data_IF_587813465917
#
_entry.id   IF_587813465917
#
_cell.length_a   1.000
_cell.length_b   1.000
_cell.length_c   1.000
_cell.angle_alpha   90.00
_cell.angle_beta   90.00
_cell.angle_gamma   90.00
#
_symmetry.space_group_name_H-M   'P 1'
#
loop_
_entity.id
_entity.type
_entity.pdbx_description
1 polymer ?
#
# COMPACT_ATOMS: atom_id res chain seq x y z
N UNK A 1 -6.84 12.25 -9.32
CA UNK A 1 -7.09 10.98 -10.79
C UNK A 1 -5.96 11.44 -12.09
N UNK A 2 -6.13 12.32 -12.47
CA UNK A 2 -5.16 13.03 -13.43
C UNK A 2 -3.40 12.46 -13.44
N UNK A 3 -3.39 12.34 -12.40
CA UNK A 3 -1.91 12.20 -11.36
C UNK A 3 -1.51 10.45 -10.89
N UNK A 4 -2.89 9.55 -10.64
CA UNK A 4 -2.57 8.24 -11.04
C UNK A 4 -2.16 7.60 -11.50
N UNK A 5 -1.40 6.21 -11.47
CA UNK A 5 -1.36 5.34 -12.51
C UNK A 5 -2.60 4.70 -13.02
N UNK A 6 -2.25 4.43 -14.61
CA UNK A 6 -3.02 3.43 -15.42
C UNK A 6 -4.93 3.94 -15.12
N UNK A 7 -5.86 2.94 -15.02
CA UNK A 7 -7.12 3.86 -14.93
C UNK A 7 -7.52 3.88 -13.40
N UNK A 8 -6.72 4.29 -12.54
CA UNK A 8 -7.15 4.47 -11.31
C UNK A 8 -7.69 6.37 -10.52
N UNK A 9 -9.05 6.28 -11.82
CA UNK A 9 -9.95 7.49 -12.30
C UNK A 9 -10.59 8.06 -11.04
N UNK A 10 -10.61 6.61 -10.21
CA UNK A 10 -11.76 7.55 -8.86
C UNK A 10 -11.11 7.56 -7.95
N UNK A 11 -11.58 8.67 -7.03
CA UNK A 11 -10.92 9.10 -5.79
C UNK A 11 -12.37 8.98 -4.54
N UNK A 12 -11.42 8.60 -3.58
CA UNK A 12 -12.43 8.74 -2.59
C UNK A 12 -11.79 9.21 -1.61
N UNK A 13 -12.05 10.65 -1.02
CA UNK A 13 -11.27 11.47 0.26
C UNK A 13 -12.11 10.62 1.55
N UNK A 14 -10.75 10.65 2.42
CA UNK A 14 -10.87 10.38 3.99
C UNK A 14 -10.13 11.24 4.71
N UNK A 15 -10.05 11.38 6.18
CA UNK A 15 -9.55 11.83 7.17
C UNK A 15 -7.73 11.46 7.21
N UNK A 16 -7.09 10.36 6.92
CA UNK A 16 -6.40 10.34 6.95
C UNK A 16 -5.62 8.03 6.40
N UNK A 17 -4.87 8.16 6.92
CA UNK A 17 -4.93 6.86 6.16
C UNK A 17 -5.10 5.64 7.15
N UNK A 18 -5.24 5.91 8.13
CA UNK A 18 -6.26 4.50 8.79
C UNK A 18 -7.51 4.13 8.15
N UNK A 19 -8.49 5.55 7.79
CA UNK A 19 -9.25 6.00 7.37
C UNK A 19 -9.62 5.14 5.88
N UNK A 20 -8.38 5.77 5.13
CA UNK A 20 -8.02 5.50 3.37
C UNK A 20 -8.08 3.80 3.77
N UNK A 21 -7.41 3.17 4.48
CA UNK A 21 -7.36 1.44 4.60
C UNK A 21 -8.91 1.15 4.98
N UNK A 22 -9.16 1.49 5.99
CA UNK A 22 -10.76 0.68 6.31
C UNK A 22 -12.10 1.23 5.11
N UNK A 23 -12.12 2.29 4.62
CA UNK A 23 -12.93 2.26 2.91
C UNK A 23 -12.36 1.48 2.26
N UNK A 24 -10.86 1.05 1.92
CA UNK A 24 -10.46 0.37 1.06
C UNK A 24 -11.38 -0.72 1.15
N UNK A 25 -10.98 -1.33 2.57
CA UNK A 25 -11.66 -2.95 2.90
C UNK A 25 -13.27 -2.83 2.64
N UNK A 26 -14.28 -1.81 2.97
CA UNK A 26 -15.27 -1.58 2.73
C UNK A 26 -15.60 -1.66 0.73
N UNK A 27 -14.69 -0.90 0.42
CA UNK A 27 -15.43 -1.15 -0.94
C UNK A 27 -14.98 -2.11 -1.93
N UNK A 28 -13.82 -2.76 -1.20
CA UNK A 28 -13.73 -4.23 -1.99
C UNK A 28 -14.85 -5.03 -1.63
N UNK A 29 -15.35 -4.99 -0.44
CA UNK A 29 -16.57 -5.79 0.56
C UNK A 29 -17.78 -5.79 -0.88
N UNK A 30 -17.68 -4.06 -0.97
CA UNK A 30 -18.89 -3.72 -2.01
C UNK A 30 -18.80 -4.89 -3.45
N UNK A 31 -17.69 -4.22 -4.13
CA UNK A 31 -16.97 -5.40 -5.27
C UNK A 31 -17.42 -6.18 -5.08
N UNK A 32 -16.78 -7.65 -3.97
CA UNK A 32 -17.43 -8.42 -3.98
C UNK A 32 -18.55 -9.12 -3.96
N UNK A 33 -19.43 -8.52 -3.35
CA UNK A 33 -20.93 -8.29 -3.21
C UNK A 33 -21.72 -8.53 -4.36
N UNK A 34 -21.25 -7.09 -5.40
CA UNK A 34 -21.60 -6.72 -6.53
C UNK A 34 -21.39 -7.49 -7.58
N UNK A 35 -20.56 -8.30 -7.86
CA UNK A 35 -20.15 -9.36 -8.24
C UNK A 35 -20.59 -10.45 -8.10
N UNK A 36 -21.99 -10.88 -7.07
CA UNK A 36 -22.49 -11.72 -6.81
C UNK A 36 -21.64 -13.05 -5.64
N UNK A 37 -20.39 -12.43 -4.83
CA UNK A 37 -19.09 -13.61 -4.33
C UNK A 37 -19.05 -12.79 -2.81
N UNK A 38 -20.23 -12.81 -2.54
CA UNK A 38 -19.99 -12.30 -0.91
C UNK A 38 -19.26 -12.76 0.25
N UNK A 39 -19.04 -14.28 0.16
CA UNK A 39 -18.23 -15.08 0.81
C UNK A 39 -16.13 -14.40 0.56
N UNK A 40 -16.16 -13.71 -0.70
CA UNK A 40 -15.11 -13.00 -0.64
C UNK A 40 -14.71 -11.82 0.37
N UNK A 41 -14.09 -12.62 1.79
CA UNK A 41 -14.16 -11.38 2.78
C UNK A 41 -12.72 -11.92 3.29
N UNK A 42 -12.08 -12.52 3.19
CA UNK A 42 -11.14 -12.64 4.00
C UNK A 42 -9.70 -11.56 3.00
N UNK A 43 -8.59 -11.05 3.71
CA UNK A 43 -7.80 -10.22 3.48
C UNK A 43 -6.11 -10.75 3.80
N UNK A 44 -5.26 -10.54 3.40
CA UNK A 44 -4.12 -11.18 3.56
C UNK A 44 -3.26 -9.74 3.37
N UNK A 45 -2.31 -9.74 4.50
CA UNK A 45 -1.15 -8.55 4.16
C UNK A 45 0.07 -9.23 4.99
N UNK A 46 1.09 -8.68 5.00
CA UNK A 46 2.71 -8.83 5.03
C UNK A 46 2.91 -8.85 6.80
N UNK A 47 3.80 -9.68 7.34
CA UNK A 47 4.78 -9.34 8.39
C UNK A 47 5.35 -8.20 8.22
N UNK A 48 5.52 -7.59 9.81
CA UNK A 48 6.39 -5.88 9.28
C UNK A 48 5.23 -5.46 9.20
N UNK A 49 4.23 -5.00 8.49
CA UNK A 49 3.60 -4.06 7.89
C UNK A 49 2.82 -3.37 8.67
N UNK A 50 2.52 -2.41 8.20
CA UNK A 50 1.28 -0.89 9.18
C UNK A 50 0.29 -0.69 8.08
N UNK A 51 -1.03 -0.83 8.04
CA UNK A 51 -2.27 -0.38 7.70
C UNK A 51 -3.09 0.54 8.42
N UNK A 52 -2.65 1.65 9.64
CA UNK A 52 -3.46 2.18 10.80
C UNK A 52 -3.59 1.68 11.83
N UNK A 53 -4.51 2.47 12.53
CA UNK A 53 -4.43 2.47 14.02
C UNK A 53 -6.06 2.50 14.06
N UNK A 54 -6.92 2.22 13.16
CA UNK A 54 -8.44 1.91 13.58
C UNK A 54 -8.90 0.35 13.54
N UNK A 55 -9.53 -0.21 14.29
CA UNK A 55 -9.76 -1.27 14.90
C UNK A 55 -9.76 -2.58 13.80
N UNK A 56 -10.16 -1.92 12.31
CA UNK A 56 -9.50 -2.75 11.26
C UNK A 56 -8.47 -3.00 10.65
N UNK A 57 -8.23 -1.68 10.38
CA UNK A 57 -6.59 -1.39 10.21
C UNK A 57 -5.80 -1.65 10.76
N UNK A 58 -5.42 -1.97 12.32
CA UNK A 58 -5.08 -2.73 12.86
C UNK A 58 -4.47 -4.02 13.06
N UNK A 59 -5.97 -4.60 12.62
CA UNK A 59 -5.95 -6.05 12.42
C UNK A 59 -5.13 -6.46 11.70
N UNK A 60 -4.60 -5.59 9.67
CA UNK A 60 -3.96 -5.52 8.99
C UNK A 60 -2.41 -5.38 9.58
N UNK A 61 -2.43 -4.41 10.06
CA UNK A 61 -1.18 -4.39 10.61
C UNK A 61 -0.53 -5.60 11.68
N UNK A 62 0.83 -5.78 10.98
CA UNK A 62 1.47 -6.85 11.96
C UNK A 62 2.67 -6.39 12.69
N UNK A 63 2.41 -5.36 13.50
CA UNK A 63 3.33 -4.96 14.56
C UNK A 63 2.35 -5.47 15.84
N UNK A 64 2.99 -6.18 17.04
CA UNK A 64 2.25 -6.81 17.84
C UNK A 64 1.78 -5.89 19.53
N UNK A 65 2.26 -5.06 19.07
CA UNK A 65 1.92 -3.49 20.00
C UNK A 65 0.78 -3.01 20.02
N UNK A 66 0.34 -3.29 18.24
CA UNK A 66 -1.14 -2.60 18.06
C UNK A 66 -1.89 -3.74 17.98
N UNK A 67 -1.69 -4.78 18.51
CA UNK A 67 -2.99 -6.01 18.72
C UNK A 67 -3.25 -6.52 20.50
N UNK A 68 -2.24 -6.04 20.90
CA UNK A 68 -2.43 -6.61 22.62
C UNK A 68 -3.86 -5.83 23.45
N UNK A 69 -4.10 -6.56 24.15
CA UNK A 69 -5.42 -6.53 24.73
C UNK A 69 -7.03 -6.14 23.52
N UNK A 70 -6.97 -5.77 22.12
CA UNK A 70 -7.54 -5.48 21.45
C UNK A 70 -8.44 -6.35 20.65
N UNK A 71 -7.97 -7.80 21.03
CA UNK A 71 -9.26 -8.35 19.99
C UNK A 71 -8.62 -9.22 18.82
N UNK A 72 -7.31 -8.60 18.60
CA UNK A 72 -7.23 -8.43 17.11
C UNK A 72 -6.06 -9.28 16.63
N UNK A 73 -5.77 -9.62 15.08
CA UNK A 73 -6.21 -9.33 14.23
C UNK A 73 -7.55 -10.12 14.28
N UNK A 74 -8.32 -10.09 13.45
CA UNK A 74 -9.95 -11.02 13.23
C UNK A 74 -9.55 -12.16 12.41
N UNK A 75 -10.25 -12.97 12.80
CA UNK A 75 -10.05 -14.45 11.72
C UNK A 75 -9.67 -14.40 10.28
N UNK A 76 -10.82 -13.16 9.57
CA UNK A 76 -10.70 -13.14 8.17
C UNK A 76 -9.76 -12.26 8.19
N UNK A 77 -8.47 -11.81 8.90
CA UNK A 77 -7.25 -11.18 8.57
C UNK A 77 -5.92 -11.97 8.82
N UNK A 78 -5.04 -12.28 7.81
CA UNK A 78 -4.37 -12.81 7.74
C UNK A 78 -2.59 -12.51 7.16
N UNK A 79 -1.96 -13.10 7.55
CA UNK A 79 -0.56 -12.45 7.10
C UNK A 79 0.37 -13.86 6.47
N UNK A 80 1.54 -13.31 5.51
CA UNK A 80 2.24 -14.06 4.69
C UNK A 80 3.77 -13.57 5.30
N UNK A 81 4.79 -14.15 5.07
CA UNK A 81 6.53 -13.84 5.20
C UNK A 81 6.55 -12.43 4.97
N UNK A 82 7.56 -11.43 5.99
CA UNK A 82 7.96 -10.47 5.02
C UNK A 82 9.25 -10.75 4.03
N UNK A 83 8.97 -9.85 3.03
CA UNK A 83 9.97 -10.09 2.45
C UNK A 83 11.46 -9.26 2.38
N UNK A 84 11.53 -9.44 3.58
CA UNK A 84 12.85 -8.15 4.18
C UNK A 84 13.88 -9.17 4.11
N UNK A 85 15.02 -8.84 3.27
CA UNK A 85 16.25 -9.98 3.02
C UNK A 85 17.44 -9.59 3.84
N UNK A 86 17.47 -8.73 5.04
CA UNK A 86 18.61 -9.08 5.75
C UNK A 86 17.91 -9.98 6.89
N UNK A 87 18.98 -10.88 6.74
CA UNK A 87 18.19 -12.37 7.65
C UNK A 87 17.14 -13.14 7.29
N UNK A 88 16.97 -12.98 5.91
CA UNK A 88 15.99 -13.49 5.73
C UNK A 88 15.82 -15.16 5.70
N UNK A 89 14.93 -16.35 5.82
CA UNK A 89 15.07 -17.47 6.20
C UNK A 89 15.75 -18.16 4.69
N UNK A 90 15.37 -17.98 3.94
CA UNK A 90 15.81 -18.33 2.36
C UNK A 90 16.99 -17.27 2.32
N UNK A 91 17.41 -17.20 2.83
CA UNK A 91 18.97 -16.31 2.20
C UNK A 91 18.77 -14.64 1.86
N UNK A 92 19.67 -13.96 0.96
CA UNK A 92 19.28 -12.56 0.96
C UNK A 92 19.31 -12.70 -0.73
N UNK A 93 19.10 -13.41 -1.19
CA UNK A 93 18.54 -13.70 -2.43
C UNK A 93 17.42 -13.10 -3.12
N UNK A 94 17.71 -11.91 -4.08
CA UNK A 94 16.63 -11.66 -4.28
C UNK A 94 15.45 -12.55 -5.26
N UNK A 95 15.57 -13.14 -5.49
CA UNK A 95 15.18 -14.30 -6.56
C UNK A 95 14.46 -15.09 -5.87
N UNK A 96 15.34 -16.07 -4.55
CA UNK A 96 15.11 -16.75 -3.68
C UNK A 96 13.65 -16.26 -3.13
N UNK A 97 14.19 -14.85 -2.28
CA UNK A 97 12.90 -14.06 -1.39
C UNK A 97 11.81 -13.36 -2.66
N UNK A 98 11.51 -13.43 -3.63
CA UNK A 98 10.53 -13.14 -4.52
C UNK A 98 9.84 -14.59 -4.79
N UNK A 99 10.62 -15.88 -4.91
CA UNK A 99 9.79 -16.78 -4.94
C UNK A 99 9.31 -17.58 -3.78
N UNK A 100 9.81 -16.89 -2.89
CA UNK A 100 9.55 -17.70 -1.70
C UNK A 100 8.23 -16.80 -0.95
N UNK A 101 8.11 -15.54 -1.40
CA UNK A 101 6.63 -14.52 -1.26
C UNK A 101 5.21 -15.04 -1.84
N UNK A 102 5.82 -15.43 -3.22
CA UNK A 102 5.13 -16.13 -4.25
C UNK A 102 4.14 -17.14 -4.07
N UNK A 103 5.35 -18.33 -3.55
CA UNK A 103 5.06 -19.58 -2.66
C UNK A 103 4.14 -19.57 -1.62
N UNK A 104 4.42 -18.83 -0.77
CA UNK A 104 3.71 -18.01 0.89
C UNK A 104 1.98 -17.39 -0.05
N UNK A 105 2.22 -16.71 -0.77
CA UNK A 105 0.67 -16.03 -0.91
C UNK A 105 -0.30 -17.22 -1.58
N UNK A 106 0.64 -18.16 -2.48
CA UNK A 106 -0.14 -19.31 -3.01
C UNK A 106 -0.96 -20.15 -1.99
N UNK A 107 -0.12 -20.63 -1.06
CA UNK A 107 -0.36 -21.75 0.20
C UNK A 107 -1.33 -20.58 0.89
N UNK A 108 -1.04 -19.58 1.30
CA UNK A 108 -2.07 -18.83 2.16
C UNK A 108 -3.39 -18.43 1.45
N UNK A 109 -3.41 -18.55 0.37
CA UNK A 109 -5.00 -18.44 -0.21
C UNK A 109 -5.52 -19.70 -0.51
N UNK A 110 -4.87 -21.13 -0.50
CA UNK A 110 -5.21 -22.45 -0.57
C UNK A 110 -6.12 -23.04 0.93
N UNK A 111 -5.39 -22.56 1.89
CA UNK A 111 -5.26 -22.70 3.30
C UNK A 111 -6.46 -22.01 3.76
N UNK A 112 -7.06 -20.81 3.03
CA UNK A 112 -8.35 -19.85 3.61
C UNK A 112 -8.89 -20.56 2.30
N UNK A 113 -9.26 -20.50 1.10
CA UNK A 113 -10.15 -21.16 0.11
C UNK A 113 -10.42 -20.08 -0.83
N UNK A 114 -9.91 -20.38 -2.21
CA UNK A 114 -9.02 -19.73 -3.32
C UNK A 114 -10.32 -18.24 -3.55
N UNK A 115 -11.58 -19.12 -2.75
CA UNK A 115 -12.89 -18.51 -3.68
C UNK A 115 -13.33 -17.29 -2.18
N UNK A 116 -12.60 -17.56 -1.47
CA UNK A 116 -12.78 -16.60 0.12
C UNK A 116 -11.83 -15.59 0.28
N UNK A 117 -10.92 -15.69 -0.23
CA UNK A 117 -9.89 -14.54 -0.20
C UNK A 117 -10.66 -13.18 -1.30
N UNK A 118 -10.18 -11.91 -1.05
CA UNK A 118 -11.11 -10.62 -1.17
C UNK A 118 -9.85 -10.12 -2.00
N UNK A 119 -8.67 -9.66 -0.82
CA UNK A 119 -7.23 -8.94 -1.44
C UNK A 119 -6.28 -8.91 -0.46
N UNK A 120 -5.06 -8.90 -1.01
CA UNK A 120 -4.08 -9.02 -0.70
C UNK A 120 -3.60 -7.03 -0.61
N UNK A 121 -2.98 -7.14 0.15
CA UNK A 121 -2.68 -5.54 0.98
C UNK A 121 -1.12 -5.67 0.77
N UNK A 122 -0.23 -4.93 0.78
CA UNK A 122 1.10 -4.41 0.20
C UNK A 122 1.65 -2.48 0.08
N UNK A 123 2.51 -2.83 1.46
CA UNK A 123 2.89 -1.53 1.25
C UNK A 123 4.15 -1.74 0.31
N UNK A 124 4.53 -0.69 -0.59
CA UNK A 124 5.72 -0.51 -1.57
C UNK A 124 6.70 -0.81 -1.05
N UNK A 125 7.20 -0.57 0.26
CA UNK A 125 7.93 0.19 1.19
C UNK A 125 7.59 -0.36 2.65
N UNK A 126 8.07 -0.93 3.67
CA UNK A 126 7.27 -1.08 4.56
C UNK A 126 7.85 -0.22 5.75
N UNK A 127 7.13 0.50 6.09
CA UNK A 127 7.26 2.00 6.34
C UNK A 127 8.16 1.93 8.15
N UNK A 128 6.64 1.68 8.39
CA UNK A 128 6.63 1.65 10.43
C UNK A 128 7.39 0.34 10.87
N UNK A 129 7.53 -0.78 10.08
CA UNK A 129 8.16 -1.84 10.03
C UNK A 129 9.72 -1.83 10.06
N UNK A 130 10.68 -0.93 9.50
CA UNK A 130 11.79 -0.62 10.17
C UNK A 130 12.24 0.31 8.38
N UNK A 131 11.43 0.57 7.32
CA UNK A 131 12.17 1.11 6.32
C UNK A 131 11.99 -0.26 5.65
N UNK A 132 11.39 -1.43 5.47
CA UNK A 132 11.63 -2.60 4.59
C UNK A 132 11.80 -2.57 3.41
N UNK A 133 12.76 -2.21 2.50
CA UNK A 133 12.67 -2.36 1.33
C UNK A 133 12.78 -3.68 0.22
N UNK A 134 11.71 -4.16 -0.48
CA UNK A 134 11.36 -5.12 -0.93
C UNK A 134 12.90 -5.28 -2.21
N UNK A 135 12.97 -6.22 -2.43
CA UNK A 135 13.76 -6.51 -3.92
C UNK A 135 13.10 -6.37 -4.87
N UNK A 136 13.84 -5.93 -5.80
CA UNK A 136 13.55 -5.11 -7.18
C UNK A 136 12.73 -6.27 -7.95
N UNK A 137 11.50 -5.52 -8.31
CA UNK A 137 10.83 -6.40 -9.24
C UNK A 137 9.62 -6.87 -8.43
N UNK A 138 9.58 -6.99 -7.12
CA UNK A 138 8.54 -7.87 -5.88
C UNK A 138 7.67 -7.47 -6.20
N UNK A 139 6.90 -6.04 -5.77
CA UNK A 139 5.62 -5.64 -6.25
C UNK A 139 4.72 -6.16 -7.37
N UNK A 140 6.10 -6.36 -9.01
CA UNK A 140 5.42 -6.77 -10.04
C UNK A 140 4.93 -8.31 -9.71
N UNK A 141 6.03 -8.69 -9.49
CA UNK A 141 5.59 -10.52 -9.20
C UNK A 141 3.82 -10.61 -8.12
N UNK A 142 4.44 -9.99 -6.96
CA UNK A 142 2.73 -10.15 -6.32
C UNK A 142 1.60 -9.51 -6.90
N UNK A 143 1.78 -8.75 -7.61
CA UNK A 143 0.64 -7.96 -8.40
C UNK A 143 0.31 -8.99 -9.70
N UNK A 144 1.30 -9.79 -10.31
CA UNK A 144 0.50 -10.71 -11.53
C UNK A 144 0.11 -11.85 -10.54
N UNK A 145 0.37 -12.14 -9.65
CA UNK A 145 -0.08 -13.43 -8.80
C UNK A 145 -1.18 -12.82 -8.87
N UNK A 146 -1.51 -12.00 -8.03
CA UNK A 146 -3.07 -11.96 -7.19
C UNK A 146 -3.98 -11.56 -8.71
N UNK A 147 -3.58 -11.22 -10.06
CA UNK A 147 -4.13 -11.07 -11.34
C UNK A 147 -4.42 -12.90 -11.44
N UNK A 148 -3.69 -13.79 -11.28
CA UNK A 148 -4.12 -15.31 -12.19
C UNK A 148 -4.65 -15.90 -10.65
N UNK A 149 -4.34 -15.66 -9.22
CA UNK A 149 -5.54 -15.77 -8.24
C UNK A 149 -7.39 -15.51 -8.59
N UNK A 150 -7.14 -14.24 -9.11
CA UNK A 150 -8.21 -13.30 -8.83
C UNK A 150 -8.42 -12.70 -7.95
N UNK A 151 -7.76 -12.08 -7.30
CA UNK A 151 -7.71 -11.56 -6.07
C UNK A 151 -7.36 -9.91 -6.21
N UNK A 152 -8.03 -9.18 -5.14
CA UNK A 152 -7.67 -7.94 -5.31
C UNK A 152 -6.09 -7.11 -4.82
N UNK A 153 -5.61 -6.42 -5.30
CA UNK A 153 -3.91 -5.88 -5.29
C UNK A 153 -4.83 -4.29 -4.76
N UNK A 154 -4.19 -4.14 -3.18
CA UNK A 154 -4.53 -2.83 -2.74
C UNK A 154 -3.03 -2.18 -3.03
N UNK A 155 -2.29 -1.56 -3.10
CA UNK A 155 -0.70 -0.73 -2.95
C UNK A 155 -1.15 0.41 -1.60
N UNK A 156 -1.04 0.11 -0.50
CA UNK A 156 -0.82 1.14 0.57
C UNK A 156 0.20 1.96 0.54
N UNK A 157 -0.07 3.52 -0.30
CA UNK A 157 1.00 4.13 -0.69
C UNK A 157 0.52 5.01 0.59
N UNK A 158 0.43 5.42 1.63
CA UNK A 158 0.31 6.40 2.59
C UNK A 158 1.44 6.52 3.21
N UNK A 159 2.47 6.34 2.82
CA UNK A 159 4.27 6.85 2.93
C UNK A 159 5.03 6.86 2.23
N UNK A 160 4.60 5.77 0.90
CA UNK A 160 5.43 5.99 -0.20
C UNK A 160 4.79 6.80 -0.71
N UNK A 161 3.81 7.22 -1.40
CA UNK A 161 3.42 8.48 -2.04
C UNK A 161 3.92 9.60 -2.20
N UNK A 162 3.73 10.39 -3.20
CA UNK A 162 4.17 12.07 -3.11
C UNK A 162 5.42 12.16 -2.99
N UNK A 163 6.22 11.02 -3.74
CA UNK A 163 7.88 11.62 -4.05
C UNK A 163 8.56 10.89 -2.96
N UNK A 164 7.64 10.34 -1.80
CA UNK A 164 8.75 9.80 -1.01
C UNK A 164 9.84 8.55 -1.00
N UNK A 165 9.89 7.69 -2.37
CA UNK A 165 10.52 7.38 -3.08
C UNK A 165 11.18 7.35 -4.49
N UNK A 166 10.77 8.40 -4.28
CA UNK A 166 11.38 9.43 -5.82
C UNK A 166 9.82 9.43 -6.86
N UNK A 167 9.51 8.83 -7.15
CA UNK A 167 8.01 9.07 -8.28
C UNK A 167 6.63 9.63 -7.15
N UNK A 168 5.85 10.02 -8.38
CA UNK A 168 4.99 10.83 -7.17
C UNK A 168 4.00 9.31 -6.58
N UNK A 169 4.02 8.11 -7.26
CA UNK A 169 3.55 6.73 -6.82
C UNK A 169 4.76 5.62 -7.04
N UNK A 170 4.76 5.04 -5.70
CA UNK A 170 6.47 3.94 -5.53
C UNK A 170 5.57 2.88 -6.61
N UNK A 171 4.34 2.75 -6.82
CA UNK A 171 4.16 1.32 -7.60
C UNK A 171 4.49 1.70 -8.83
N UNK A 172 5.05 3.03 -9.63
CA UNK A 172 5.30 3.30 -11.02
C UNK A 172 6.77 2.58 -10.70
N UNK A 173 7.49 3.07 -10.01
CA UNK A 173 8.78 2.34 -10.23
C UNK A 173 9.01 0.41 -10.58
N UNK A 174 8.05 -0.29 -10.05
CA UNK A 174 7.33 -1.58 -10.75
C UNK A 174 6.42 -1.71 -12.05
N UNK A 175 6.33 -0.69 -12.42
CA UNK A 175 5.32 -0.46 -13.99
C UNK A 175 3.88 -1.19 -13.47
N UNK A 176 3.55 -0.80 -12.36
CA UNK A 176 2.16 -1.86 -12.05
C UNK A 176 1.34 -0.95 -11.55
N UNK A 177 -0.10 -1.43 -12.10
CA UNK A 177 -1.27 -0.65 -11.77
C UNK A 177 -2.18 -1.42 -10.68
N UNK A 178 -1.90 -0.99 -9.31
CA UNK A 178 -2.83 -1.60 -8.29
C UNK A 178 -4.58 -1.36 -8.89
N UNK A 179 -5.18 -2.71 -7.96
CA UNK A 179 -6.72 -2.24 -8.46
C UNK A 179 -7.12 -0.94 -7.28
N UNK A 180 -6.59 -0.82 -5.91
CA UNK A 180 -6.72 0.30 -5.38
C UNK A 180 -5.26 0.86 -4.70
N UNK A 181 -5.21 1.88 -4.51
CA UNK A 181 -4.48 2.74 -3.69
C UNK A 181 -4.76 3.44 -2.76
N UNK A 182 -4.20 3.30 -1.73
CA UNK A 182 -4.13 4.31 -0.36
C UNK A 182 -3.24 5.12 -0.39
N UNK A 183 -3.72 6.59 0.17
CA UNK A 183 -2.88 7.66 0.54
C UNK A 183 -3.17 8.36 1.86
N UNK A 184 -2.17 9.15 2.48
CA UNK A 184 -2.24 10.47 3.08
C UNK A 184 -1.22 11.07 3.18
N UNK A 185 -0.34 11.29 4.16
CA UNK A 185 0.52 12.21 4.78
C UNK A 185 1.20 13.07 3.42
N UNK A 186 1.77 12.41 2.87
CA UNK A 186 2.25 13.39 1.83
C UNK A 186 1.22 14.22 0.61
N UNK A 187 0.20 13.90 0.92
CA UNK A 187 -1.06 14.74 0.21
C UNK A 187 -1.51 16.13 0.49
N UNK A 188 -1.28 15.84 1.62
CA UNK A 188 -0.98 17.68 2.61
C UNK A 188 0.22 17.87 3.11
N UNK A 189 1.08 17.13 2.89
CA UNK A 189 2.54 17.44 3.69
C UNK A 189 2.28 17.41 5.40
N UNK A 190 1.69 16.87 5.78
CA UNK A 190 0.59 16.72 7.15
C UNK A 190 0.20 18.20 7.39
N UNK A 191 0.09 19.09 6.82
CA UNK A 191 -0.70 20.84 6.82
C UNK A 191 -1.90 20.64 7.64
N UNK A 192 -2.89 19.71 6.93
CA UNK A 192 -4.36 19.33 7.73
C UNK A 192 -4.38 17.85 7.50
N UNK A 193 -5.49 17.78 7.81
CA UNK A 193 -6.26 16.21 7.56
C UNK A 193 -6.63 15.75 6.37
N UNK A 194 -5.95 14.68 5.61
CA UNK A 194 -6.85 14.11 4.17
C UNK A 194 -5.46 12.83 4.18
N UNK A 195 -6.79 12.11 3.52
CA UNK A 195 -6.35 11.01 2.97
C UNK A 195 -7.51 10.55 1.72
N UNK A 196 -6.67 9.59 0.85
CA UNK A 196 -7.58 9.63 -0.35
C UNK A 196 -7.41 7.77 -0.67
N UNK A 197 -8.30 7.45 -0.93
CA UNK A 197 -8.48 5.80 -1.71
C UNK A 197 -8.53 6.63 -3.20
N UNK A 198 -7.43 5.66 -4.26
CA UNK A 198 -8.14 5.66 -5.25
C UNK A 198 -8.46 4.39 -5.86
N UNK A 199 -9.04 4.12 -6.92
CA UNK A 199 -10.14 2.79 -7.15
C UNK A 199 -9.48 2.51 -8.57
N UNK A 200 -9.12 1.99 -9.50
CA UNK A 200 -9.09 1.34 -10.80
C UNK A 200 -11.11 1.51 -11.73
N UNK A 201 -11.02 1.52 -12.70
CA UNK A 201 -12.12 2.06 -13.60
C UNK A 201 -13.01 0.20 -13.36
N UNK A 202 -12.25 -0.65 -13.23
CA UNK A 202 -13.48 -2.42 -13.35
C UNK A 202 -13.99 -2.11 -12.19
N UNK A 203 -13.07 -2.23 -10.48
CA UNK A 203 -13.43 -1.70 -9.30
C UNK A 203 -15.08 -1.17 -9.21
N UNK A 204 -14.97 0.37 -9.45
CA UNK A 204 -15.99 1.22 -9.47
C UNK A 204 -16.46 1.27 -10.60
N UNK A 205 -16.79 0.82 -11.22
CA UNK A 205 -17.84 0.46 -12.82
C UNK A 205 -18.73 -0.65 -12.26
N UNK A 206 -18.18 -1.91 -11.70
CA UNK A 206 -18.57 -2.93 -10.69
C UNK A 206 -19.69 -2.89 -9.78
N UNK A 207 -19.19 -1.58 -8.89
CA UNK A 207 -19.68 -1.37 -8.09
C UNK A 207 -21.11 -0.49 -8.13
N UNK A 208 -21.12 0.15 -9.01
CA UNK A 208 -22.06 1.30 -9.76
C UNK A 208 -22.70 0.33 -10.13
N UNK A 209 -22.73 -0.52 -11.03
CA UNK A 209 -23.66 -1.37 -11.71
C UNK A 209 -23.94 -2.60 -10.96
N UNK A 210 -23.34 -3.32 -10.26
CA UNK A 210 -23.84 -4.19 -8.99
C UNK A 210 -24.85 -3.77 -7.71
N UNK A 211 -24.76 -2.31 -7.67
CA UNK A 211 -25.79 -2.06 -6.48
C UNK A 211 -27.10 -2.05 -6.64
N UNK A 212 -27.40 -2.06 -8.16
CA UNK A 212 -29.16 -2.46 -8.26
C UNK A 212 -29.61 -0.87 -7.94
N UNK A 213 -28.69 -0.04 -8.04
CA UNK A 213 -29.38 1.46 -7.39
C UNK A 213 -28.99 1.99 -5.87
N UNK A 214 -28.33 0.59 -5.16
CA UNK A 214 -28.12 0.77 -3.70
C UNK A 214 -26.97 1.80 -3.68
N UNK A 215 -27.29 3.04 -2.71
CA UNK A 215 -26.36 3.99 -2.59
C UNK A 215 -25.29 3.02 -1.48
N UNK A 216 -23.86 3.34 -2.12
CA UNK A 216 -22.88 3.01 -0.92
C UNK A 216 -22.95 3.54 0.06
N UNK A 217 -23.41 3.21 1.39
CA UNK A 217 -23.48 3.17 2.72
C UNK A 217 -22.34 3.43 3.61
N UNK A 218 -21.12 4.57 3.23
CA UNK A 218 -20.01 4.47 3.31
C UNK A 218 -19.62 5.87 3.04
N UNK A 219 -19.35 6.70 4.37
CA UNK A 219 -18.83 8.01 4.08
C UNK A 219 -18.64 8.60 5.63
N UNK A 220 -17.36 10.20 5.92
CA UNK A 220 -16.70 10.37 6.68
C UNK A 220 -17.60 11.93 6.54
N UNK A 221 -18.04 12.47 7.62
CA UNK A 221 -18.33 13.84 7.96
C UNK A 221 -17.89 14.69 6.79
N UNK A 222 -16.25 14.99 7.16
CA UNK A 222 -15.59 15.16 6.56
C UNK A 222 -14.94 15.30 5.35
N UNK A 223 -15.42 14.13 4.69
CA UNK A 223 -14.29 13.68 3.41
C UNK A 223 -14.44 14.85 2.57
N UNK A 224 -13.38 15.12 1.99
CA UNK A 224 -12.68 16.64 1.38
C UNK A 224 -13.19 17.81 1.51
N UNK A 225 -13.33 18.25 2.76
CA UNK A 225 -13.23 19.10 3.54
C UNK A 225 -12.39 20.27 2.36
N UNK A 226 -13.23 21.50 1.70
CA UNK A 226 -12.80 22.59 1.52
C UNK A 226 -11.39 22.82 1.45
N UNK A 227 -10.82 23.19 3.04
CA UNK A 227 -9.67 23.43 3.48
C UNK A 227 -8.75 22.23 3.31
N UNK A 228 -8.72 21.04 3.25
CA UNK A 228 -7.86 20.02 3.45
C UNK A 228 -8.02 20.17 1.39
N UNK A 229 -8.39 19.87 0.85
CA UNK A 229 -8.61 20.10 -0.74
C UNK A 229 -7.61 21.13 -1.17
N UNK A 230 -7.82 22.27 -0.64
CA UNK A 230 -7.54 23.41 -1.06
C UNK A 230 -5.95 23.33 -0.91
N UNK A 231 -5.26 22.82 -0.05
CA UNK A 231 -3.97 22.36 0.93
C UNK A 231 -3.57 21.53 -0.24
N UNK A 232 -4.30 20.55 0.13
CA UNK A 232 -3.75 19.30 -1.34
C UNK A 232 -3.55 19.67 -2.94
N UNK A 233 -4.54 20.14 -3.19
CA UNK A 233 -4.04 21.30 -4.61
C UNK A 233 -2.43 22.40 -4.62
N UNK A 234 -2.53 23.00 -3.36
CA UNK A 234 -1.02 23.49 -3.31
C UNK A 234 0.14 23.06 -3.62
N UNK A 235 0.30 21.64 -2.45
CA UNK A 235 0.66 20.47 -2.28
C UNK A 235 1.25 19.80 -3.52
N UNK A 236 0.46 19.77 -4.30
CA UNK A 236 0.60 18.72 -5.78
C UNK A 236 1.08 20.32 -6.83
N UNK A 237 0.52 21.25 -6.60
CA UNK A 237 1.56 22.17 -7.56
C UNK A 237 3.38 22.49 -7.00
N UNK A 238 3.33 22.06 -5.84
CA UNK A 238 4.69 22.58 -5.39
C UNK A 238 5.60 21.38 -5.41
N UNK A 239 4.94 20.04 -5.34
CA UNK A 239 5.80 18.93 -6.65
C UNK A 239 6.21 19.09 -7.46
N UNK A 240 5.00 19.79 -8.23
CA UNK A 240 5.11 19.66 -9.94
C UNK A 240 5.80 20.69 -10.18
N UNK A 241 6.18 22.36 -9.40
CA UNK A 241 7.34 22.70 -9.54
C UNK A 241 8.75 22.94 -9.13
N UNK A 242 8.85 21.35 -8.86
CA UNK A 242 10.34 20.95 -8.42
C UNK A 242 10.73 20.46 -7.00
N UNK A 243 9.64 20.38 -6.43
CA UNK A 243 10.16 19.56 -5.02
C UNK A 243 10.14 18.34 -4.96
N UNK A 244 10.02 17.47 -5.73
CA UNK A 244 10.16 15.99 -6.20
C UNK A 244 11.38 15.93 -6.63
N UNK A 245 11.64 16.69 -7.52
CA UNK A 245 13.26 16.78 -8.14
C UNK A 245 14.47 17.37 -7.45
N UNK A 246 14.14 18.03 -6.29
CA UNK A 246 14.68 18.40 -5.22
C UNK A 246 15.02 17.27 -4.38
N UNK A 247 13.96 16.75 -3.86
CA UNK A 247 13.94 15.35 -3.08
C UNK A 247 15.05 14.43 -3.68
N UNK A 248 14.67 13.90 -4.78
CA UNK A 248 14.94 13.10 -5.17
C UNK A 248 17.03 13.01 -5.37
N UNK A 249 16.72 14.34 -5.71
CA UNK A 249 18.67 14.76 -5.46
C UNK A 249 19.14 14.82 -3.75
N UNK A 250 18.64 15.33 -3.05
CA UNK A 250 18.44 14.92 -1.73
C UNK A 250 18.52 13.83 -0.85
N UNK A 251 17.79 13.10 -1.45
CA UNK A 251 17.64 11.69 -1.24
C UNK A 251 18.86 10.48 -1.80
N UNK A 252 19.42 10.93 -2.72
CA UNK A 252 20.50 10.34 -3.59
C UNK A 252 21.68 10.52 -2.85
N UNK A 253 21.65 12.11 -2.41
CA UNK A 253 22.98 12.76 -1.79
C UNK A 253 22.77 11.75 -0.14
N UNK A 254 21.89 11.69 0.35
CA UNK A 254 21.72 10.93 1.47
C UNK A 254 22.60 9.58 1.53
N UNK A 255 21.39 8.72 0.86
CA UNK A 255 21.68 7.61 0.62
C UNK A 255 23.19 6.99 0.52
N UNK A 256 23.84 7.96 -0.11
CA UNK A 256 25.45 7.92 -0.85
C UNK A 256 26.17 8.20 0.76
N UNK A 257 25.64 9.09 1.74
CA UNK A 257 26.20 9.26 2.92
C UNK A 257 26.56 8.13 3.49
N UNK A 258 25.00 7.55 3.85
CA UNK A 258 24.58 6.66 4.59
C UNK A 258 25.67 5.03 4.16
N UNK A 259 25.68 4.61 2.88
CA UNK A 259 26.41 3.77 2.18
C UNK A 259 27.80 3.33 2.94
N UNK A 260 28.15 4.67 3.70
CA UNK A 260 29.43 4.73 3.88
C UNK A 260 29.62 4.14 5.17
N UNK A 261 28.30 3.90 5.41
CA UNK A 261 28.49 3.34 7.14
C UNK A 261 28.34 1.72 6.65
N UNK A 262 28.47 1.01 5.64
CA UNK A 262 28.02 -0.27 5.44
C UNK A 262 29.39 -1.56 6.20
N UNK A 263 30.55 -0.62 5.88
CA UNK A 263 31.24 -1.74 6.66
C UNK A 263 31.52 -1.24 7.79
N UNK A 264 30.88 -0.55 8.78
CA UNK A 264 31.10 -0.64 9.85
C UNK A 264 30.61 -1.70 10.74
N UNK A 265 30.86 -2.36 12.03
CA UNK A 265 31.13 -3.45 12.02
C UNK A 265 29.65 -3.45 13.22
N UNK A 266 28.94 -2.50 13.44
CA UNK A 266 27.73 -2.83 14.42
C UNK A 266 26.31 -1.98 13.04
N UNK A 267 27.08 -2.24 12.11
CA UNK A 267 25.72 -1.91 11.06
C UNK A 267 25.54 -3.26 10.41
N UNK A 268 24.63 -3.66 10.48
CA UNK A 268 23.85 -4.78 9.91
C UNK A 268 23.54 -4.74 8.68
N UNK A 269 22.68 -3.55 8.27
CA UNK A 269 22.38 -3.01 7.08
C UNK A 269 21.96 -1.78 6.70
N UNK A 270 21.99 -0.97 5.79
CA UNK A 270 21.50 -0.14 5.59
C UNK A 270 20.36 0.28 4.46
N UNK A 271 19.59 0.85 4.50
CA UNK A 271 18.54 1.34 3.91
C UNK A 271 17.56 2.61 4.07
N UNK A 272 16.83 3.39 2.85
CA UNK A 272 16.21 4.13 2.86
C UNK A 272 15.18 4.54 1.91
N UNK A 273 14.05 5.02 2.53
CA UNK A 273 12.88 4.81 1.33
C UNK A 273 13.14 5.67 0.26
N UNK A 274 14.06 5.92 -0.52
CA UNK A 274 14.34 6.02 -1.78
C UNK A 274 15.05 4.70 -2.37
N UNK A 275 14.65 4.19 -3.40
CA UNK A 275 15.41 2.79 -4.12
C UNK A 275 16.64 3.73 -5.11
N UNK A 276 17.70 3.03 -4.98
CA UNK A 276 18.95 3.56 -5.80
C UNK A 276 18.50 3.92 -7.10
N UNK A 277 18.21 5.38 -7.37
CA UNK A 277 17.75 5.84 -9.03
C UNK A 277 19.32 5.59 -9.44
N UNK A 278 19.60 4.53 -10.49
CA UNK A 278 20.95 4.86 -11.11
C UNK A 278 21.26 6.36 -11.75
N UNK A 279 21.82 7.01 -11.22
CA UNK A 279 22.15 8.36 -11.93
C UNK A 279 22.84 8.33 -13.30
N UNK A 280 22.81 8.73 -14.43
CA UNK A 280 22.88 8.60 -15.74
C UNK A 280 24.65 8.98 -15.53
#
# INVERSE_FOLDING_TARGET
AERAPGDLNHVYFTLGGSDAVDSTIRFIRYYWIARGQPQRDQFISIEQGYHGSSTVGAGLTALPLFHAGFGIPFDWQHKIPSHYAYRNPVGEDSQAIINASLAALRRKVEEIGPERVAAFYAEPIQGSGGVLVPPKGWMKAMRALCGELGILFVADEVITAFGRTGPLFACEDDGIVPDFITTAKGLTSGYVPMGAVFMADHVYQAIADGAGGAAVGHGYTYSAHPVSAAVGLEVLNLYETGLLENGRKAGARLMQGLESLKDHPLVGDVHLWQRPVALP
#
